data_IF_039849445034
#
_entry.id   IF_039849445034
#
_cell.length_a   1.000
_cell.length_b   1.000
_cell.length_c   1.000
_cell.angle_alpha   90.00
_cell.angle_beta   90.00
_cell.angle_gamma   90.00
#
_symmetry.space_group_name_H-M   'P 1'
#
loop_
_entity.id
_entity.type
_entity.pdbx_description
1 polymer ?
#
# COMPACT_ATOMS: atom_id res chain seq x y z
N UNK A 1 -24.44 70.40 -60.17
CA UNK A 1 -24.63 72.08 -60.11
C UNK A 1 -22.77 72.13 -58.87
N UNK A 2 -22.16 72.86 -58.99
CA UNK A 2 -21.22 73.19 -58.13
C UNK A 2 -20.47 72.64 -57.35
N UNK A 3 -19.38 72.41 -57.04
CA UNK A 3 -18.17 73.56 -56.73
C UNK A 3 -18.04 72.86 -55.06
N UNK A 4 -17.04 71.83 -54.71
CA UNK A 4 -15.37 72.53 -54.70
C UNK A 4 -15.41 73.16 -52.74
N UNK A 5 -14.75 72.79 -52.01
CA UNK A 5 -13.13 73.75 -51.65
C UNK A 5 -12.54 72.64 -50.44
N UNK A 6 -11.60 72.55 -49.72
CA UNK A 6 -10.74 71.74 -49.53
C UNK A 6 -10.33 73.13 -48.20
N UNK A 7 -10.13 72.92 -47.07
CA UNK A 7 -9.18 73.50 -46.41
C UNK A 7 -8.60 72.57 -45.23
N UNK A 8 -7.34 72.63 -44.96
CA UNK A 8 -6.61 71.59 -43.63
C UNK A 8 -6.99 72.00 -42.28
N UNK A 9 -6.43 71.72 -41.32
CA UNK A 9 -5.45 70.64 -40.93
C UNK A 9 -5.65 70.10 -39.43
N UNK A 10 -5.01 68.99 -39.51
CA UNK A 10 -4.16 68.42 -38.20
C UNK A 10 -4.61 68.53 -36.82
N UNK A 11 -4.56 67.42 -36.46
CA UNK A 11 -3.72 66.76 -35.04
C UNK A 11 -4.69 66.98 -33.96
N UNK A 12 -5.43 65.28 -33.56
CA UNK A 12 -5.70 65.62 -31.77
C UNK A 12 -6.43 63.81 -31.70
N UNK A 13 -5.39 62.65 -31.51
CA UNK A 13 -5.78 61.69 -31.43
C UNK A 13 -7.11 60.88 -30.96
N UNK A 14 -7.56 59.40 -31.83
CA UNK A 14 -8.92 58.78 -30.95
C UNK A 14 -8.61 57.26 -29.94
N UNK A 15 -9.77 57.46 -29.23
CA UNK A 15 -9.62 56.55 -28.14
C UNK A 15 -10.32 55.25 -29.01
N UNK A 16 -10.04 54.26 -28.73
CA UNK A 16 -10.87 53.03 -28.58
C UNK A 16 -11.55 52.38 -30.16
N UNK A 17 -11.11 50.98 -30.86
CA UNK A 17 -11.70 49.94 -31.04
C UNK A 17 -11.38 49.01 -32.03
N UNK A 18 -11.01 47.26 -31.60
CA UNK A 18 -11.67 46.90 -32.13
C UNK A 18 -10.39 46.05 -32.76
N UNK A 19 -10.21 44.34 -32.21
CA UNK A 19 -9.38 43.10 -32.69
C UNK A 19 -9.08 43.19 -33.80
N UNK A 20 -7.78 42.08 -33.91
CA UNK A 20 -7.89 41.02 -34.90
C UNK A 20 -6.46 41.00 -35.51
N UNK A 21 -5.53 40.61 -34.80
CA UNK A 21 -4.36 39.65 -35.24
C UNK A 21 -3.53 39.54 -34.02
N UNK A 22 -3.89 37.95 -33.96
CA UNK A 22 -2.53 37.26 -33.51
C UNK A 22 -2.15 36.19 -33.80
N UNK A 23 -1.35 35.76 -34.90
CA UNK A 23 -1.09 34.81 -35.29
C UNK A 23 -0.11 33.91 -34.49
N UNK A 24 -0.37 32.48 -34.70
CA UNK A 24 -0.09 31.33 -33.73
C UNK A 24 1.52 31.35 -34.13
N UNK A 25 2.88 31.60 -34.02
CA UNK A 25 3.91 30.94 -33.82
C UNK A 25 4.97 31.01 -33.00
N UNK A 26 6.04 30.79 -32.65
CA UNK A 26 7.29 31.52 -31.70
C UNK A 26 7.30 31.92 -30.36
N UNK A 27 7.54 30.77 -29.54
CA UNK A 27 8.64 29.42 -29.33
C UNK A 27 8.33 29.40 -28.14
N UNK A 28 7.89 27.70 -28.34
CA UNK A 28 8.03 26.77 -26.85
C UNK A 28 9.44 26.28 -26.07
N UNK A 29 10.48 26.97 -26.89
CA UNK A 29 11.42 27.34 -25.43
C UNK A 29 11.56 28.13 -24.76
N UNK A 30 10.73 29.21 -24.36
CA UNK A 30 10.38 30.28 -23.41
C UNK A 30 9.51 29.66 -21.96
N UNK A 31 8.55 28.39 -22.15
CA UNK A 31 8.19 27.30 -21.24
C UNK A 31 9.05 26.69 -20.11
N UNK A 32 10.14 26.04 -20.85
CA UNK A 32 10.61 25.28 -20.39
C UNK A 32 11.45 25.89 -19.23
N UNK A 33 12.06 27.15 -19.13
CA UNK A 33 12.81 27.47 -18.52
C UNK A 33 12.20 28.74 -17.39
N UNK A 34 11.18 28.55 -17.28
CA UNK A 34 10.43 29.35 -16.21
C UNK A 34 9.63 28.11 -14.76
N UNK A 35 9.39 26.88 -16.05
CA UNK A 35 9.08 26.00 -14.73
C UNK A 35 10.09 24.85 -13.74
N UNK A 36 11.14 26.05 -13.90
CA UNK A 36 12.50 25.17 -12.85
C UNK A 36 12.90 26.15 -12.28
N UNK A 37 12.34 26.61 -11.05
CA UNK A 37 12.31 26.99 -10.04
C UNK A 37 11.28 27.14 -8.99
N UNK A 38 12.16 26.53 -7.59
CA UNK A 38 10.98 26.48 -6.14
C UNK A 38 9.70 26.45 -6.51
N UNK A 39 9.33 24.80 -6.71
CA UNK A 39 8.38 24.25 -5.72
C UNK A 39 8.70 23.99 -4.14
N UNK A 40 9.13 24.94 -3.46
CA UNK A 40 9.11 24.26 -2.09
C UNK A 40 7.81 23.24 -1.80
N UNK A 41 7.59 21.97 -1.50
CA UNK A 41 6.96 21.00 -1.28
C UNK A 41 6.77 21.18 0.10
N UNK A 42 5.23 21.31 0.53
CA UNK A 42 5.31 21.25 2.13
C UNK A 42 5.40 20.37 2.97
N UNK A 43 5.79 21.01 4.22
CA UNK A 43 6.40 19.91 4.90
C UNK A 43 5.54 19.06 5.80
N UNK A 44 4.95 18.28 5.23
CA UNK A 44 3.49 17.18 5.60
C UNK A 44 4.39 16.09 4.40
N UNK A 45 4.54 16.62 3.17
CA UNK A 45 4.72 15.51 2.43
C UNK A 45 6.28 15.19 2.61
N UNK A 46 7.47 16.30 3.35
CA UNK A 46 8.72 15.84 3.84
C UNK A 46 8.61 14.65 4.96
N UNK A 47 7.46 15.29 5.85
CA UNK A 47 7.76 14.55 7.45
C UNK A 47 6.50 13.24 6.83
N UNK A 48 6.09 12.85 6.32
CA UNK A 48 5.82 11.38 5.97
C UNK A 48 6.87 10.36 5.44
N UNK A 49 7.36 10.92 4.35
CA UNK A 49 8.28 10.29 3.66
C UNK A 49 9.80 10.03 4.66
N UNK A 50 9.96 10.83 5.75
CA UNK A 50 10.54 10.59 6.82
C UNK A 50 10.22 9.39 7.41
N UNK A 51 9.11 9.89 7.51
CA UNK A 51 8.04 8.71 8.69
C UNK A 51 8.26 7.48 7.75
N UNK A 52 7.74 7.08 7.07
CA UNK A 52 8.21 5.49 5.95
C UNK A 52 9.61 5.29 5.69
N UNK A 53 10.84 6.47 5.82
CA UNK A 53 11.69 6.01 5.75
C UNK A 53 12.18 4.99 7.62
N UNK A 54 11.99 5.75 8.37
CA UNK A 54 12.28 5.35 9.74
C UNK A 54 11.40 3.99 9.79
N UNK A 55 10.31 3.81 8.72
CA UNK A 55 9.56 2.45 9.15
C UNK A 55 10.48 1.40 8.49
N UNK A 56 10.69 1.55 6.89
CA UNK A 56 11.46 0.91 6.07
C UNK A 56 12.50 0.27 6.71
N UNK A 57 13.31 0.83 7.19
CA UNK A 57 14.70 0.94 7.90
C UNK A 57 14.38 0.00 9.23
N UNK A 58 14.10 0.21 9.88
CA UNK A 58 13.00 -0.89 11.07
C UNK A 58 12.56 -1.89 10.61
N UNK A 59 11.81 -2.27 9.47
CA UNK A 59 11.25 -3.21 8.81
C UNK A 59 12.25 -3.96 8.32
N UNK A 60 13.21 -3.70 7.80
CA UNK A 60 14.63 -4.18 7.13
C UNK A 60 15.59 -4.96 8.35
N UNK A 61 16.10 -4.24 9.29
CA UNK A 61 16.52 -4.67 10.74
C UNK A 61 16.12 -5.89 11.09
N UNK A 62 14.40 -5.59 11.13
CA UNK A 62 13.37 -6.88 11.74
C UNK A 62 14.05 -8.33 10.96
N UNK A 63 13.72 -8.34 9.56
CA UNK A 63 13.71 -8.62 8.52
C UNK A 63 14.88 -9.94 8.38
N UNK A 64 16.46 -8.95 8.95
CA UNK A 64 17.65 -9.32 8.24
C UNK A 64 18.09 -9.98 9.94
N UNK A 65 17.82 -9.43 10.93
CA UNK A 65 18.23 -9.46 12.42
C UNK A 65 17.94 -9.84 13.29
N UNK A 66 15.96 -10.35 12.92
CA UNK A 66 15.27 -10.39 13.74
C UNK A 66 14.81 -9.48 14.55
N UNK A 67 13.82 -9.33 15.61
CA UNK A 67 13.44 -8.88 16.93
C UNK A 67 14.48 -7.78 17.78
N UNK A 68 15.28 -9.18 18.01
CA UNK A 68 16.40 -8.55 19.12
C UNK A 68 17.28 -7.90 18.89
N UNK A 69 17.50 -7.95 16.95
CA UNK A 69 18.47 -7.07 16.27
C UNK A 69 17.82 -5.43 16.13
N UNK A 70 17.14 -5.11 16.78
CA UNK A 70 16.03 -4.04 16.15
C UNK A 70 16.64 -3.05 16.99
N UNK A 71 17.67 -1.88 16.48
CA UNK A 71 18.30 -0.88 17.38
C UNK A 71 17.51 0.30 16.94
N UNK A 72 16.85 1.27 17.49
CA UNK A 72 16.19 2.53 17.10
C UNK A 72 17.57 3.22 16.75
N UNK A 73 18.64 3.44 17.68
CA UNK A 73 19.63 4.37 17.29
C UNK A 73 20.22 3.92 15.74
N UNK A 74 20.26 3.14 15.43
CA UNK A 74 20.63 2.93 14.04
C UNK A 74 19.83 2.76 12.97
N UNK A 75 18.36 2.36 13.08
CA UNK A 75 17.15 3.06 12.46
C UNK A 75 17.05 4.30 12.10
N UNK A 76 17.59 5.13 13.11
CA UNK A 76 17.52 6.72 12.67
C UNK A 76 18.70 7.05 11.98
N UNK A 77 19.65 6.56 12.16
CA UNK A 77 21.59 7.08 11.47
C UNK A 77 20.99 6.42 10.15
N UNK A 78 20.78 5.37 9.86
CA UNK A 78 20.35 4.77 8.51
C UNK A 78 19.74 5.67 7.70
N UNK A 79 18.54 6.33 8.44
CA UNK A 79 18.08 7.45 7.56
C UNK A 79 18.57 8.52 7.59
N UNK A 80 19.73 9.09 8.01
CA UNK A 80 20.30 10.19 8.35
C UNK A 80 19.93 11.12 9.30
N UNK A 81 18.80 10.69 10.14
CA UNK A 81 18.19 11.47 11.58
C UNK A 81 19.21 10.75 12.71
N UNK A 82 18.81 11.45 13.47
CA UNK A 82 19.25 11.74 15.21
C UNK A 82 18.12 10.85 16.07
N UNK A 83 18.97 10.35 16.96
CA UNK A 83 17.76 9.46 17.80
C UNK A 83 16.33 10.37 18.18
N UNK A 84 16.58 11.48 18.71
CA UNK A 84 15.37 12.71 19.16
C UNK A 84 14.52 12.97 17.89
N UNK A 85 15.11 13.22 16.72
CA UNK A 85 13.78 12.97 15.77
C UNK A 85 12.77 11.50 15.75
N UNK A 86 14.07 10.66 15.69
CA UNK A 86 13.20 9.41 15.58
C UNK A 86 12.16 9.12 16.84
N UNK A 87 12.11 9.73 17.88
CA UNK A 87 11.65 9.81 19.02
C UNK A 87 10.13 10.68 19.05
N UNK A 88 10.51 11.63 17.92
CA UNK A 88 9.76 12.43 17.41
C UNK A 88 8.60 11.83 17.06
N UNK A 89 8.71 10.79 15.88
CA UNK A 89 8.01 10.41 14.88
C UNK A 89 7.01 9.02 15.52
N UNK A 90 7.83 8.46 16.22
CA UNK A 90 8.02 7.18 17.59
C UNK A 90 8.36 7.47 18.84
N UNK A 91 7.22 7.85 19.59
CA UNK A 91 7.35 7.91 20.62
C UNK A 91 8.33 6.90 21.47
N UNK A 92 7.96 5.78 21.01
CA UNK A 92 7.83 4.68 21.55
C UNK A 92 8.24 3.31 20.70
N UNK A 93 8.51 2.55 20.84
CA UNK A 93 9.37 1.16 20.09
C UNK A 93 8.01 -0.08 19.80
N UNK A 94 7.26 0.36 20.35
CA UNK A 94 5.92 -0.18 19.95
C UNK A 94 5.00 0.13 19.02
N UNK A 95 5.26 2.24 19.37
CA UNK A 95 4.50 2.60 18.36
C UNK A 95 5.92 2.83 16.57
N UNK A 96 6.66 2.50 16.29
CA UNK A 96 7.70 2.08 15.17
C UNK A 96 6.69 0.48 15.11
N UNK A 97 6.82 -0.42 16.18
CA UNK A 97 6.43 -1.79 15.48
C UNK A 97 5.28 -2.01 14.86
N UNK A 98 4.19 -0.67 15.15
CA UNK A 98 2.50 -0.72 14.80
C UNK A 98 3.36 -0.01 13.29
N UNK A 99 4.12 0.82 13.03
CA UNK A 99 4.42 1.39 11.85
C UNK A 99 4.80 0.51 10.92
N UNK A 100 5.69 -0.41 11.37
CA UNK A 100 6.33 -1.73 10.51
C UNK A 100 5.75 -2.83 10.33
N UNK A 101 4.22 -3.03 11.04
CA UNK A 101 3.46 -3.83 10.94
C UNK A 101 2.35 -3.20 9.54
N UNK A 102 2.22 -1.92 9.74
CA UNK A 102 1.41 -0.69 8.66
C UNK A 102 1.95 -1.14 7.20
N UNK A 103 3.10 -1.26 7.41
CA UNK A 103 4.39 -1.19 6.24
C UNK A 103 3.69 -2.83 5.64
N UNK A 104 3.99 -3.73 6.20
CA UNK A 104 3.81 -4.97 6.17
C UNK A 104 2.24 -5.48 5.21
N UNK A 105 1.48 -5.00 5.83
CA UNK A 105 -0.20 -4.94 5.35
C UNK A 105 -0.08 -3.95 4.43
N UNK A 106 0.79 -2.66 3.78
CA UNK A 106 0.71 -1.94 2.71
C UNK A 106 1.44 -2.72 1.53
N UNK A 107 2.40 -3.50 1.76
CA UNK A 107 2.49 -4.26 0.77
C UNK A 107 1.52 -5.57 0.56
N UNK A 108 0.73 -6.18 1.63
CA UNK A 108 -0.45 -6.92 0.87
C UNK A 108 -1.57 -6.10 -0.01
N UNK A 109 -1.70 -5.10 0.50
CA UNK A 109 -2.92 -3.99 0.02
C UNK A 109 -2.24 -3.88 -1.99
N UNK A 110 -0.79 -3.50 -1.93
CA UNK A 110 -0.56 -2.97 -2.67
C UNK A 110 0.30 -4.19 -4.02
N UNK A 111 -0.53 -5.84 -3.53
CA UNK A 111 -0.16 -6.86 -4.55
C UNK A 111 -1.74 -7.52 -4.56
N UNK A 112 -2.48 -6.56 -3.59
CA UNK A 112 -4.08 -7.32 -4.38
C UNK A 112 -4.78 -6.00 -5.34
N UNK A 113 -3.89 -4.99 -5.45
CA UNK A 113 -4.57 -4.31 -6.95
C UNK A 113 -3.94 -4.69 -7.99
N UNK A 114 -3.38 -5.69 -8.41
CA UNK A 114 -2.77 -5.92 -9.67
C UNK A 114 -3.42 -7.13 -10.37
N UNK A 115 -4.46 -8.02 -8.58
CA UNK A 115 -5.27 -8.70 -9.51
C UNK A 115 -6.66 -8.65 -9.85
N UNK A 116 -7.40 -7.07 -10.36
CA UNK A 116 -8.05 -6.95 -10.85
C UNK A 116 -9.75 -7.53 -10.18
N UNK A 117 -10.51 -7.24 -10.73
CA UNK A 117 -11.82 -7.15 -10.58
C UNK A 117 -12.36 -8.46 -10.48
N UNK A 118 -11.99 -9.20 -9.89
CA UNK A 118 -12.10 -11.11 -9.71
C UNK A 118 -13.75 -11.02 -9.44
N UNK A 119 -14.48 -11.73 -10.17
CA UNK A 119 -15.98 -12.17 -9.16
C UNK A 119 -15.91 -13.00 -7.85
N UNK A 120 -14.59 -13.15 -7.96
CA UNK A 120 -14.46 -14.01 -6.38
C UNK A 120 -13.45 -13.28 -5.94
N UNK A 121 -13.91 -12.63 -4.77
CA UNK A 121 -12.89 -11.91 -4.19
C UNK A 121 -11.75 -12.42 -3.16
N UNK A 122 -12.59 -13.72 -2.71
CA UNK A 122 -12.15 -14.71 -1.76
C UNK A 122 -10.61 -14.84 -2.70
N UNK A 123 -10.93 -15.90 -3.36
CA UNK A 123 -9.71 -16.06 -4.38
C UNK A 123 -8.77 -15.67 -4.91
N UNK A 124 -9.35 -13.97 -4.81
CA UNK A 124 -8.47 -12.79 -5.42
C UNK A 124 -6.78 -12.78 -3.97
N UNK A 125 -8.01 -12.82 -2.65
CA UNK A 125 -7.52 -12.38 -1.49
C UNK A 125 -6.18 -13.20 -1.28
N UNK A 126 -6.64 -14.64 -1.55
CA UNK A 126 -5.88 -16.03 -1.43
C UNK A 126 -4.51 -16.01 -2.22
N UNK A 127 -5.11 -15.46 -3.53
CA UNK A 127 -3.74 -15.46 -4.61
C UNK A 127 -2.99 -13.99 -4.52
N UNK A 128 -3.35 -13.05 -3.74
CA UNK A 128 -2.55 -11.92 -3.14
C UNK A 128 -1.30 -12.46 -1.98
N UNK A 129 -2.30 -12.86 -1.15
CA UNK A 129 -1.65 -13.64 0.08
C UNK A 129 -0.50 -13.90 -0.82
N UNK A 130 -0.29 -15.17 -1.43
CA UNK A 130 0.76 -16.37 -2.10
C UNK A 130 1.56 -15.61 -2.70
N UNK A 131 1.73 -14.43 -3.73
CA UNK A 131 2.22 -13.43 -4.28
C UNK A 131 3.19 -12.98 -3.82
N UNK A 132 2.34 -11.87 -2.25
CA UNK A 132 3.26 -11.49 -1.40
C UNK A 132 4.53 -12.36 -0.77
N UNK A 133 4.02 -14.06 0.15
CA UNK A 133 4.80 -14.57 0.66
C UNK A 133 5.30 -15.28 -0.32
N UNK A 134 5.64 -15.32 -1.39
CA UNK A 134 6.74 -15.40 -2.45
C UNK A 134 7.78 -14.57 -2.93
N UNK A 135 7.18 -13.12 -3.44
CA UNK A 135 7.99 -12.65 -3.62
C UNK A 135 8.55 -11.48 -3.30
N UNK A 136 7.76 -11.26 -1.61
CA UNK A 136 8.24 -10.34 -0.73
C UNK A 136 8.55 -11.35 0.81
N UNK A 137 9.70 -12.77 0.70
CA UNK A 137 9.84 -13.10 2.06
C UNK A 137 10.03 -12.52 2.94
N UNK A 138 10.66 -11.11 2.89
CA UNK A 138 10.71 -10.44 3.73
C UNK A 138 9.74 -10.07 4.91
N UNK A 139 8.40 -10.03 4.21
CA UNK A 139 7.23 -9.21 5.24
C UNK A 139 6.78 -10.79 6.16
N UNK A 140 7.00 -12.00 4.92
CA UNK A 140 6.23 -13.20 5.84
C UNK A 140 8.03 -13.54 7.17
N UNK A 141 8.77 -13.17 7.15
CA UNK A 141 10.34 -13.43 7.79
C UNK A 141 9.40 -12.69 8.95
N UNK A 142 9.26 -10.89 8.80
CA UNK A 142 8.77 -9.85 10.11
C UNK A 142 7.50 -10.23 10.79
N UNK A 143 6.80 -11.10 9.99
CA UNK A 143 5.06 -11.00 10.69
C UNK A 143 5.73 -12.40 11.52
N UNK A 144 6.23 -13.06 11.35
CA UNK A 144 6.98 -14.62 11.91
C UNK A 144 7.69 -14.20 13.05
N UNK A 145 8.52 -13.37 13.24
CA UNK A 145 9.48 -12.78 14.21
C UNK A 145 8.27 -12.05 15.30
N UNK A 146 8.07 -11.21 14.56
CA UNK A 146 6.79 -10.77 15.80
C UNK A 146 6.04 -11.51 16.42
N UNK A 147 5.05 -12.40 15.91
CA UNK A 147 4.13 -13.08 16.26
C UNK A 147 4.85 -14.22 17.09
N UNK A 148 6.35 -14.89 17.14
CA UNK A 148 7.05 -15.73 17.92
C UNK A 148 7.35 -14.38 19.45
N UNK A 149 7.90 -13.21 19.12
CA UNK A 149 8.00 -12.68 20.44
C UNK A 149 6.85 -11.96 20.96
N UNK A 150 5.69 -12.11 20.00
CA UNK A 150 4.42 -11.77 20.88
C UNK A 150 4.21 -12.77 22.58
N UNK A 151 4.53 -14.12 22.31
CA UNK A 151 4.75 -15.15 23.96
C UNK A 151 5.10 -14.64 24.55
N UNK A 152 6.37 -13.48 24.37
CA UNK A 152 6.83 -13.23 25.58
C UNK A 152 7.03 -11.65 26.03
N UNK A 153 5.79 -10.94 25.10
CA UNK A 153 5.92 -9.57 25.66
C UNK A 153 4.24 -8.99 25.11
N UNK A 154 3.82 -8.86 26.34
CA UNK A 154 2.05 -8.23 26.39
C UNK A 154 1.71 -7.57 25.39
N UNK A 155 2.60 -6.41 25.03
CA UNK A 155 2.19 -5.18 24.40
C UNK A 155 1.98 -5.76 23.25
N UNK A 156 3.56 -6.50 22.84
CA UNK A 156 3.48 -6.88 21.27
C UNK A 156 2.19 -7.72 21.12
N UNK A 157 2.05 -8.65 22.06
CA UNK A 157 0.80 -9.50 22.13
C UNK A 157 -0.59 -8.87 21.55
N UNK A 158 -0.64 -7.78 22.18
CA UNK A 158 -1.93 -6.91 22.12
C UNK A 158 -1.98 -6.07 20.70
N UNK A 159 -0.61 -5.99 20.21
CA UNK A 159 -0.51 -5.63 18.90
C UNK A 159 -0.78 -6.54 17.90
N UNK A 160 -0.34 -7.62 17.72
CA UNK A 160 -0.67 -8.81 16.71
C UNK A 160 -1.89 -9.66 17.09
N UNK A 161 -2.43 -9.47 18.20
CA UNK A 161 -4.01 -9.69 18.41
C UNK A 161 -5.05 -8.97 17.53
N UNK A 162 -4.73 -7.49 17.77
CA UNK A 162 -5.58 -6.22 16.70
C UNK A 162 -5.39 -6.59 15.38
N UNK A 163 -4.12 -7.34 15.02
CA UNK A 163 -3.72 -7.21 13.84
C UNK A 163 -4.45 -8.34 13.19
N UNK A 164 -4.39 -9.63 13.87
CA UNK A 164 -5.36 -10.59 13.42
C UNK A 164 -6.59 -10.69 13.15
N UNK A 165 -7.10 -10.41 14.46
CA UNK A 165 -8.26 -10.20 14.42
C UNK A 165 -9.07 -8.78 13.50
N UNK A 166 -8.40 -8.20 13.26
CA UNK A 166 -8.44 -7.38 11.54
C UNK A 166 -8.56 -8.28 10.59
N UNK A 167 -7.65 -9.12 9.97
CA UNK A 167 -7.28 -10.41 9.43
C UNK A 167 -8.30 -11.50 9.21
N UNK A 168 -8.98 -11.82 10.14
CA UNK A 168 -10.02 -12.61 10.75
C UNK A 168 -11.57 -11.95 10.11
N UNK A 169 -11.80 -10.74 11.06
CA UNK A 169 -13.10 -10.06 10.06
C UNK A 169 -13.10 -10.22 8.51
N UNK A 170 -11.76 -9.91 7.69
CA UNK A 170 -11.66 -9.79 6.40
C UNK A 170 -12.16 -11.13 6.13
N UNK A 171 -11.45 -12.57 6.01
CA UNK A 171 -11.74 -13.48 5.92
C UNK A 171 -12.86 -13.50 5.44
N UNK A 172 -13.66 -13.74 7.35
CA UNK A 172 -14.78 -13.78 7.48
C UNK A 172 -15.74 -13.59 6.36
N UNK A 173 -15.36 -12.10 6.26
CA UNK A 173 -16.42 -11.35 5.25
C UNK A 173 -16.19 -11.59 3.88
N UNK A 174 -15.05 -11.93 3.44
CA UNK A 174 -14.82 -12.57 2.12
C UNK A 174 -15.68 -13.92 1.79
N UNK A 175 -15.45 -15.15 2.86
CA UNK A 175 -16.18 -15.89 2.85
C UNK A 175 -17.61 -15.88 2.98
N UNK A 176 -18.66 -14.91 3.94
CA UNK A 176 -19.77 -14.97 3.84
C UNK A 176 -20.25 -14.30 2.24
N UNK A 177 -19.62 -13.32 1.76
CA UNK A 177 -19.76 -12.96 0.39
C UNK A 177 -19.58 -14.25 -0.84
N UNK A 178 -18.53 -15.08 -0.96
CA UNK A 178 -18.60 -16.08 -1.62
C UNK A 178 -19.92 -17.23 -1.15
N UNK A 179 -19.65 -17.44 -0.18
CA UNK A 179 -21.19 -18.14 0.48
C UNK A 179 -22.70 -17.66 -0.96
N UNK A 180 -22.87 -16.48 -0.42
CA UNK A 180 -24.23 -15.89 -1.14
C UNK A 180 -23.94 -15.79 -2.28
N UNK A 181 -22.69 -15.87 -2.95
CA UNK A 181 -23.20 -16.18 -4.34
C UNK A 181 -22.65 -17.53 -4.65
N UNK A 182 -23.03 -18.57 -4.27
CA UNK A 182 -22.68 -19.69 -4.74
C UNK A 182 -20.77 -19.99 -4.65
N UNK A 183 -20.12 -19.40 -4.93
CA UNK A 183 -19.11 -19.77 -4.92
C UNK A 183 -18.13 -20.36 -3.72
N UNK A 184 -18.78 -21.08 -2.77
CA UNK A 184 -18.34 -21.83 -1.33
C UNK A 184 -19.24 -23.30 -1.24
N UNK A 185 -18.44 -24.05 -1.20
CA UNK A 185 -18.87 -25.46 -0.49
C UNK A 185 -20.33 -25.26 0.60
N UNK A 186 -21.40 -25.30 0.07
CA UNK A 186 -22.53 -24.68 1.21
C UNK A 186 -22.43 -25.21 2.67
N UNK A 187 -21.68 -26.72 2.88
CA UNK A 187 -21.71 -27.06 4.53
C UNK A 187 -20.13 -26.44 5.03
N UNK A 188 -19.76 -25.74 4.51
CA UNK A 188 -18.60 -25.12 4.85
C UNK A 188 -18.76 -23.76 5.62
N UNK A 189 -18.90 -23.60 7.11
CA UNK A 189 -18.92 -22.47 8.40
C UNK A 189 -18.21 -21.27 8.09
N UNK A 190 -18.01 -20.50 7.45
CA UNK A 190 -17.06 -18.95 7.20
C UNK A 190 -16.70 -18.50 8.78
N UNK A 191 -16.93 -18.52 9.36
CA UNK A 191 -15.76 -18.51 10.95
C UNK A 191 -15.21 -19.99 10.79
N UNK A 192 -15.27 -20.76 11.32
CA UNK A 192 -14.57 -22.06 11.07
C UNK A 192 -13.33 -21.80 9.82
N UNK A 193 -13.72 -22.00 8.62
CA UNK A 193 -12.66 -21.97 7.06
C UNK A 193 -11.86 -20.75 7.66
N UNK A 194 -12.47 -19.39 8.22
CA UNK A 194 -11.66 -18.32 8.00
C UNK A 194 -10.58 -18.55 9.49
N UNK A 195 -10.80 -19.32 10.31
CA UNK A 195 -9.99 -19.93 11.44
C UNK A 195 -8.69 -20.55 10.92
N UNK A 196 -9.53 -21.60 10.03
CA UNK A 196 -8.55 -22.66 9.62
C UNK A 196 -7.76 -21.61 8.39
N UNK A 197 -7.97 -21.20 7.86
CA UNK A 197 -7.00 -20.13 6.29
C UNK A 197 -5.98 -19.78 7.21
N UNK A 198 -6.44 -18.66 8.35
CA UNK A 198 -5.33 -17.76 9.28
C UNK A 198 -4.62 -18.77 9.82
N UNK A 199 -4.69 -20.05 10.65
CA UNK A 199 -3.56 -20.63 11.08
C UNK A 199 -2.92 -20.94 9.80
N UNK A 200 -3.42 -21.26 8.75
CA UNK A 200 -2.23 -22.15 7.92
C UNK A 200 -1.62 -21.23 7.12
N UNK A 201 -2.08 -19.74 7.07
CA UNK A 201 -0.95 -18.84 6.62
C UNK A 201 -0.29 -18.31 7.36
N UNK A 202 -0.37 -18.44 8.54
CA UNK A 202 0.58 -17.67 9.90
C UNK A 202 1.72 -18.49 9.79
N UNK A 203 1.38 -19.96 9.69
CA UNK A 203 1.79 -20.88 9.98
C UNK A 203 3.14 -21.18 8.84
N UNK A 204 2.93 -20.39 7.45
CA UNK A 204 3.75 -20.25 6.95
C UNK A 204 4.48 -19.34 6.84
N UNK A 205 4.82 -18.33 7.99
CA UNK A 205 5.83 -17.04 7.73
C UNK A 205 6.44 -17.59 9.00
N UNK A 206 6.62 -18.53 8.99
CA UNK A 206 7.67 -19.60 9.84
C UNK A 206 8.37 -19.89 8.44
N UNK A 207 10.41 -19.46 9.12
CA UNK A 207 10.86 -19.74 7.40
C UNK A 207 11.16 -21.78 7.71
N UNK A 208 10.83 -22.51 8.27
CA UNK A 208 10.46 -23.77 8.33
C UNK A 208 9.55 -24.68 8.15
N UNK A 209 8.62 -24.21 7.53
CA UNK A 209 7.20 -23.90 7.45
C UNK A 209 6.95 -23.62 6.32
N UNK A 210 7.34 -22.63 5.86
CA UNK A 210 7.42 -21.53 4.89
C UNK A 210 8.00 -21.75 3.15
N UNK A 211 8.17 -23.12 2.93
CA UNK A 211 8.80 -23.28 1.65
C UNK A 211 7.93 -22.87 1.07
N UNK A 212 8.74 -22.65 -0.39
CA UNK A 212 7.41 -22.48 -1.49
C UNK A 212 6.86 -23.51 -2.25
N UNK A 213 7.30 -24.89 -2.27
CA UNK A 213 6.60 -26.07 -2.37
C UNK A 213 5.61 -26.13 -1.48
N UNK A 214 5.58 -25.70 -0.15
CA UNK A 214 4.68 -26.47 1.13
C UNK A 214 3.39 -25.23 0.86
N UNK A 215 3.74 -23.93 0.58
CA UNK A 215 2.97 -22.59 0.07
C UNK A 215 1.91 -22.73 -0.72
N UNK A 216 2.34 -23.55 -2.06
CA UNK A 216 1.87 -23.88 -3.08
C UNK A 216 1.15 -25.29 -3.01
N UNK A 217 1.36 -25.87 -2.37
CA UNK A 217 0.49 -27.41 -2.06
C UNK A 217 -0.29 -26.88 -1.26
N UNK A 218 -1.02 -25.86 0.06
CA UNK A 218 -1.59 -25.37 0.92
C UNK A 218 -2.25 -24.55 -0.06
N UNK A 219 -1.98 -23.55 -0.38
CA UNK A 219 -2.87 -23.05 -1.79
C UNK A 219 -3.67 -24.00 -2.46
N UNK A 220 -2.84 -24.50 -3.21
CA UNK A 220 -4.38 -25.50 -4.41
C UNK A 220 -5.48 -26.34 -3.51
N UNK A 221 -4.58 -26.76 -2.01
CA UNK A 221 -6.02 -27.73 -1.20
C UNK A 221 -7.03 -26.61 -0.90
N UNK A 222 -6.64 -25.34 -0.42
CA UNK A 222 -7.73 -24.19 0.27
C UNK A 222 -8.59 -24.16 -1.03
N UNK A 223 -7.37 -23.96 -2.10
CA UNK A 223 -8.69 -23.83 -3.93
C UNK A 223 -9.79 -24.70 -3.83
N UNK A 224 -9.11 -25.88 -4.09
CA UNK A 224 -10.39 -27.41 -4.20
C UNK A 224 -10.78 -27.33 -3.16
N UNK A 225 -10.68 -27.02 -1.75
CA UNK A 225 -11.87 -27.58 -0.57
C UNK A 225 -13.10 -26.41 -0.68
N UNK A 226 -12.59 -25.32 -1.01
CA UNK A 226 -13.16 -23.98 -0.94
C UNK A 226 -14.21 -24.34 -2.37
N UNK A 227 -13.71 -25.07 -3.13
CA UNK A 227 -14.90 -25.08 -4.65
C UNK A 227 -16.31 -26.08 -3.86
N UNK A 228 -17.66 -25.09 -4.33
CA UNK A 228 -18.61 -25.75 -4.98
C UNK A 228 -18.53 -27.32 -5.74
N UNK A 229 -18.95 -28.25 -4.97
CA UNK A 229 -19.30 -29.82 -5.73
C UNK A 229 -19.19 -29.35 -7.16
N UNK A 230 -19.40 -29.91 -8.21
CA UNK A 230 -19.59 -30.07 -9.93
C UNK A 230 -20.96 -30.35 -9.68
N UNK A 231 -21.85 -29.80 -10.69
CA UNK A 231 -23.66 -30.56 -10.34
C UNK A 231 -22.89 -31.97 -11.16
N UNK A 232 -23.81 -32.70 -10.99
CA UNK A 232 -23.64 -33.99 -11.55
C UNK A 232 -24.62 -34.17 -12.69
N UNK A 233 -23.42 -34.50 -13.53
CA UNK A 233 -23.68 -34.51 -14.94
C UNK A 233 -24.96 -35.46 -14.98
N UNK A 234 -26.47 -34.89 -15.71
CA UNK A 234 -27.50 -35.10 -15.75
C UNK A 234 -27.33 -35.98 -16.88
#
# INVERSE_FOLDING_TARGET
MMRATVSWSSRGAPDRAGAGSNDASVSIKCLIDIMSAAAVRPAKSHREDRREALVRAAFNQIAERGFEGLRTREVAAEVGLNIATLHYYFPTKEALIRGVIAHAMQRFRTTLAPHGASADPLRRHLRAVRTLLRDEPQVGAVMGELALRSARDPSLAQIMRETYDGWHRTLRGLLKRAARDELLAPELNSDDVAALIMATLTSMTLPTVGSSQRVDQAFRQLERVLRPPLPASA
#
